data_IF_103671244383
#
_entry.id   IF_103671244383
#
_cell.length_a   1.000
_cell.length_b   1.000
_cell.length_c   1.000
_cell.angle_alpha   90.00
_cell.angle_beta   90.00
_cell.angle_gamma   90.00
#
_symmetry.space_group_name_H-M   'P 1'
#
loop_
_entity.id
_entity.type
_entity.pdbx_description
1 polymer ?
#
# COMPACT_ATOMS: atom_id res chain seq x y z
N UNK A 1 22.04 -22.11 -23.64
CA UNK A 1 23.59 -21.88 -23.47
C UNK A 1 24.06 -21.60 -22.19
N UNK A 2 23.64 -20.62 -21.93
CA UNK A 2 24.19 -19.63 -20.53
C UNK A 2 24.06 -20.95 -19.62
N UNK A 3 22.97 -21.67 -19.35
CA UNK A 3 22.62 -22.56 -18.30
C UNK A 3 23.81 -23.52 -18.29
N UNK A 4 24.05 -24.33 -19.02
CA UNK A 4 25.05 -25.03 -19.06
C UNK A 4 26.32 -24.88 -18.62
N UNK A 5 26.21 -23.49 -19.13
CA UNK A 5 28.28 -22.86 -18.59
C UNK A 5 27.66 -22.62 -17.12
N UNK A 6 26.64 -22.63 -16.49
CA UNK A 6 26.82 -22.33 -14.59
C UNK A 6 26.69 -23.80 -14.47
N UNK A 7 25.74 -24.89 -14.97
CA UNK A 7 25.63 -26.12 -14.29
C UNK A 7 27.48 -26.74 -14.24
N UNK A 8 27.84 -26.33 -15.51
CA UNK A 8 29.57 -27.04 -15.36
C UNK A 8 30.40 -26.13 -14.64
N UNK A 9 30.40 -24.62 -14.09
CA UNK A 9 30.83 -24.05 -13.05
C UNK A 9 30.72 -24.20 -12.07
N UNK A 10 29.42 -24.87 -11.48
CA UNK A 10 28.62 -25.27 -10.22
C UNK A 10 29.37 -26.54 -9.94
N UNK A 11 29.44 -28.01 -10.52
CA UNK A 11 30.06 -28.75 -10.73
C UNK A 11 31.64 -28.74 -10.05
N UNK A 12 31.86 -27.40 -10.81
CA UNK A 12 33.64 -27.57 -11.00
C UNK A 12 34.09 -27.03 -9.67
N UNK A 13 33.25 -26.67 -8.74
CA UNK A 13 32.85 -26.00 -7.45
C UNK A 13 33.25 -27.09 -6.22
N UNK A 14 34.37 -26.49 -5.29
CA UNK A 14 34.38 -27.65 -4.10
C UNK A 14 33.59 -27.29 -3.09
N UNK A 15 32.36 -27.89 -3.01
CA UNK A 15 31.36 -27.86 -1.98
C UNK A 15 31.88 -28.69 -0.23
N UNK A 16 31.40 -28.43 0.72
CA UNK A 16 31.45 -28.60 1.61
C UNK A 16 31.10 -29.91 1.88
N UNK A 17 31.72 -31.29 2.39
CA UNK A 17 31.77 -32.89 1.98
C UNK A 17 29.83 -33.32 2.78
N UNK A 18 29.49 -32.80 3.61
CA UNK A 18 27.99 -32.49 3.75
C UNK A 18 26.94 -32.04 2.84
N UNK A 19 27.34 -31.32 2.12
CA UNK A 19 26.24 -30.76 1.24
C UNK A 19 26.44 -31.27 -0.49
N UNK A 20 27.55 -31.46 -0.95
CA UNK A 20 28.05 -31.91 -2.09
C UNK A 20 27.30 -33.17 -2.71
N UNK A 21 26.88 -34.07 -2.05
CA UNK A 21 25.80 -35.42 -2.79
C UNK A 21 24.60 -34.25 -2.43
N UNK A 22 23.96 -33.75 -1.98
CA UNK A 22 22.74 -33.20 -2.27
C UNK A 22 23.05 -32.19 -3.34
N UNK A 23 24.28 -31.87 -3.85
CA UNK A 23 24.37 -30.47 -4.82
C UNK A 23 24.33 -31.12 -6.04
N UNK A 24 25.03 -32.46 -6.02
CA UNK A 24 25.43 -33.68 -7.57
C UNK A 24 23.95 -34.12 -7.57
N UNK A 25 23.36 -34.74 -6.89
CA UNK A 25 22.05 -34.64 -6.97
C UNK A 25 20.97 -33.61 -8.06
N UNK A 26 20.96 -32.13 -7.50
CA UNK A 26 20.00 -31.14 -8.28
C UNK A 26 20.94 -30.59 -9.30
N UNK A 27 22.12 -31.21 -9.62
CA UNK A 27 22.90 -30.65 -10.62
C UNK A 27 22.56 -31.60 -11.50
N UNK A 28 22.45 -32.74 -11.71
CA UNK A 28 22.08 -34.09 -12.31
C UNK A 28 20.74 -33.69 -13.12
N UNK A 29 19.61 -33.51 -12.12
CA UNK A 29 18.20 -33.08 -12.01
C UNK A 29 18.59 -31.46 -12.95
N UNK A 30 18.74 -30.49 -12.73
CA UNK A 30 19.10 -29.91 -13.49
C UNK A 30 19.79 -30.22 -15.05
N UNK A 31 20.57 -30.50 -15.30
CA UNK A 31 21.20 -30.79 -16.39
C UNK A 31 20.12 -31.69 -17.33
N UNK A 32 19.46 -32.79 -16.73
CA UNK A 32 18.55 -33.99 -17.31
C UNK A 32 17.19 -32.85 -17.49
N UNK A 33 17.17 -31.62 -16.35
CA UNK A 33 15.79 -30.78 -17.22
C UNK A 33 16.14 -29.67 -18.49
N UNK A 34 17.36 -29.35 -18.30
CA UNK A 34 17.75 -28.50 -19.67
C UNK A 34 18.33 -29.34 -20.50
N UNK A 35 18.88 -30.51 -21.15
CA UNK A 35 19.01 -31.26 -21.94
C UNK A 35 17.58 -31.88 -22.18
N UNK A 36 15.99 -32.36 -21.82
CA UNK A 36 15.09 -32.60 -22.11
C UNK A 36 14.29 -31.92 -22.86
N UNK A 37 14.45 -30.20 -22.16
CA UNK A 37 13.57 -29.06 -22.74
C UNK A 37 14.57 -28.55 -23.77
N UNK A 38 13.52 -28.86 -25.11
CA UNK A 38 13.40 -27.94 -26.56
C UNK A 38 13.77 -27.02 -27.04
N UNK A 39 14.90 -26.21 -26.54
CA UNK A 39 15.00 -24.69 -26.45
C UNK A 39 15.28 -24.49 -27.30
N UNK A 40 15.40 -24.62 -28.73
CA UNK A 40 14.67 -24.62 -30.33
C UNK A 40 13.08 -24.19 -30.27
N UNK A 41 12.68 -25.44 -29.91
CA UNK A 41 10.97 -25.11 -30.10
C UNK A 41 10.59 -24.26 -29.34
N UNK A 42 11.16 -24.15 -28.01
CA UNK A 42 10.85 -23.09 -27.28
C UNK A 42 10.90 -21.58 -27.62
N UNK A 43 12.42 -21.26 -28.58
CA UNK A 43 12.48 -20.06 -29.32
C UNK A 43 11.63 -19.70 -30.34
N UNK A 44 11.42 -20.74 -30.98
CA UNK A 44 10.61 -21.00 -31.88
C UNK A 44 8.82 -20.59 -31.44
N UNK A 45 8.90 -20.76 -30.70
CA UNK A 45 7.36 -20.66 -30.04
C UNK A 45 7.32 -19.43 -29.69
N UNK A 46 8.11 -18.95 -29.24
CA UNK A 46 8.50 -17.35 -28.58
C UNK A 46 8.40 -16.35 -29.76
N UNK A 47 9.05 -16.65 -30.40
CA UNK A 47 8.84 -16.25 -31.82
C UNK A 47 7.58 -15.80 -32.32
N UNK A 48 6.93 -17.20 -32.55
CA UNK A 48 5.67 -17.23 -33.43
C UNK A 48 4.48 -16.24 -32.09
N UNK A 49 4.86 -16.46 -30.81
CA UNK A 49 3.63 -15.72 -29.91
C UNK A 49 3.90 -13.83 -29.49
N UNK A 50 5.47 -13.97 -30.08
CA UNK A 50 5.73 -12.49 -29.97
C UNK A 50 4.83 -11.49 -30.34
N UNK A 51 4.45 -11.54 -32.15
CA UNK A 51 3.47 -10.81 -32.38
C UNK A 51 2.03 -10.42 -31.74
N UNK A 52 2.30 -11.87 -31.40
CA UNK A 52 0.76 -11.94 -30.96
C UNK A 52 0.37 -11.51 -29.21
N UNK A 53 1.88 -11.66 -28.66
CA UNK A 53 1.93 -10.83 -27.54
C UNK A 53 2.11 -9.10 -27.27
N UNK A 54 2.75 -8.77 -28.32
CA UNK A 54 2.93 -7.07 -28.66
C UNK A 54 1.55 -6.85 -29.16
N UNK A 55 0.51 -7.75 -30.14
CA UNK A 55 -0.88 -6.86 -30.42
C UNK A 55 -1.61 -6.67 -29.41
N UNK A 56 -1.67 -7.61 -28.00
CA UNK A 56 -2.34 -7.39 -27.14
C UNK A 56 -1.70 -6.49 -25.92
N UNK A 57 -0.23 -6.72 -25.45
CA UNK A 57 0.29 -5.36 -24.73
C UNK A 57 0.34 -4.03 -25.23
N UNK A 58 0.41 -3.82 -26.35
CA UNK A 58 0.40 -2.91 -26.90
C UNK A 58 -0.17 -1.85 -26.28
N UNK A 59 -1.77 -2.06 -26.82
CA UNK A 59 -3.13 -1.58 -26.45
C UNK A 59 -3.17 -1.17 -25.29
N UNK A 60 -2.43 -1.97 -23.97
CA UNK A 60 -2.60 -1.83 -22.63
C UNK A 60 -1.75 -0.82 -22.53
N UNK A 61 -0.46 -0.61 -22.71
CA UNK A 61 0.41 0.27 -22.86
C UNK A 61 0.27 1.53 -23.12
N UNK A 62 -0.13 1.21 -24.01
CA UNK A 62 -0.68 2.93 -25.04
C UNK A 62 -2.11 3.70 -24.51
N UNK A 63 -3.33 2.59 -23.57
CA UNK A 63 -4.29 2.75 -22.80
C UNK A 63 -3.50 3.55 -21.24
N UNK A 64 -2.44 2.64 -20.52
CA UNK A 64 -1.97 3.59 -19.61
C UNK A 64 -1.09 4.65 -20.06
N UNK A 65 -0.21 4.78 -20.65
CA UNK A 65 0.14 6.20 -21.05
C UNK A 65 -1.13 6.96 -21.58
N UNK A 66 -2.28 7.22 -22.24
CA UNK A 66 -3.17 8.18 -22.10
C UNK A 66 -3.43 8.46 -20.40
N UNK A 67 -3.99 7.15 -19.90
CA UNK A 67 -4.23 7.83 -18.48
C UNK A 67 -3.24 8.48 -17.67
N UNK A 68 -1.81 8.11 -17.78
CA UNK A 68 -0.83 8.82 -17.38
C UNK A 68 -0.92 10.29 -17.55
N UNK A 69 -1.57 10.65 -19.49
CA UNK A 69 -1.25 11.82 -19.70
C UNK A 69 -2.35 12.57 -18.97
N UNK A 70 -3.70 11.81 -19.07
CA UNK A 70 -4.98 12.25 -17.77
C UNK A 70 -4.55 12.77 -16.11
N UNK A 71 -3.71 12.35 -15.70
CA UNK A 71 -3.28 12.39 -14.39
C UNK A 71 -2.18 13.23 -14.54
N UNK A 72 -1.03 13.23 -15.57
CA UNK A 72 0.05 14.86 -15.20
C UNK A 72 -1.53 15.96 -15.51
N UNK A 73 -2.08 16.02 -16.41
CA UNK A 73 -3.41 17.56 -16.50
C UNK A 73 -3.61 17.54 -15.37
N UNK A 74 -4.31 16.54 -14.36
CA UNK A 74 -5.12 16.45 -12.93
C UNK A 74 -3.95 17.40 -12.61
N UNK A 75 -2.81 16.60 -12.20
CA UNK A 75 -1.70 17.19 -11.28
C UNK A 75 -0.99 18.88 -12.00
N UNK A 76 -1.23 19.21 -13.15
CA UNK A 76 -0.79 20.64 -13.69
C UNK A 76 -2.00 21.37 -13.88
N UNK A 77 -3.25 20.91 -12.69
CA UNK A 77 -4.17 22.06 -12.76
C UNK A 77 -3.56 22.37 -11.92
N UNK A 78 -2.95 21.95 -10.61
CA UNK A 78 -2.80 22.50 -9.23
C UNK A 78 -1.10 23.15 -8.89
N UNK A 79 -0.66 23.43 -10.49
CA UNK A 79 0.89 23.79 -10.83
C UNK A 79 1.32 25.42 -9.46
N UNK A 80 0.04 25.77 -9.51
CA UNK A 80 0.60 26.70 -8.81
C UNK A 80 0.25 26.85 -7.16
N UNK A 81 -0.57 25.86 -6.75
CA UNK A 81 -0.40 25.12 -5.23
C UNK A 81 0.99 24.49 -4.92
N UNK A 82 1.81 23.60 -5.62
CA UNK A 82 3.01 23.21 -6.06
C UNK A 82 3.68 24.02 -5.98
N UNK A 83 3.83 25.08 -7.11
CA UNK A 83 4.97 25.84 -6.89
C UNK A 83 5.20 26.90 -5.61
N UNK A 84 3.95 27.30 -4.73
CA UNK A 84 3.80 28.05 -3.71
C UNK A 84 4.69 26.70 -2.84
N UNK A 85 4.65 25.41 -3.03
CA UNK A 85 5.34 24.75 -1.74
C UNK A 85 6.62 24.33 -1.81
N UNK A 86 6.97 24.51 -3.18
CA UNK A 86 8.12 24.68 -3.54
C UNK A 86 8.85 25.77 -2.82
N UNK A 87 8.40 26.90 -2.75
CA UNK A 87 9.01 27.95 -1.97
C UNK A 87 9.05 28.23 -0.76
N UNK A 88 8.23 26.91 0.19
CA UNK A 88 8.18 27.09 1.38
C UNK A 88 9.18 25.98 2.45
N UNK A 89 9.47 24.91 1.43
CA UNK A 89 10.18 23.80 1.41
C UNK A 89 10.22 22.54 0.54
N UNK A 90 11.82 21.93 0.32
CA UNK A 90 11.64 21.03 -0.07
C UNK A 90 10.87 19.80 -0.24
N UNK A 91 10.62 19.87 1.53
CA UNK A 91 9.45 17.90 1.72
C UNK A 91 8.66 18.61 1.37
N UNK A 92 7.93 20.08 1.33
CA UNK A 92 6.51 20.44 1.33
C UNK A 92 6.28 20.61 -0.45
N UNK A 93 7.41 21.09 -0.84
CA UNK A 93 7.23 20.51 -2.18
C UNK A 93 6.78 18.93 -3.04
N UNK A 94 7.83 17.76 -2.12
CA UNK A 94 7.28 16.91 -2.55
C UNK A 94 6.10 16.10 -1.89
N UNK A 95 6.13 16.45 -0.53
CA UNK A 95 4.13 15.77 -0.39
C UNK A 95 3.29 17.03 -1.01
N UNK A 96 3.31 17.93 -1.42
CA UNK A 96 1.97 18.47 -2.50
C UNK A 96 2.40 17.72 -3.76
N UNK A 97 3.41 17.58 -4.22
CA UNK A 97 3.59 16.71 -5.66
C UNK A 97 3.20 15.43 -5.24
N UNK A 98 3.26 14.28 -4.81
CA UNK A 98 2.73 12.87 -4.18
C UNK A 98 1.54 13.22 -3.96
N UNK A 99 0.81 13.80 -2.64
CA UNK A 99 -0.35 14.12 -2.72
C UNK A 99 -1.49 14.49 -4.00
N UNK A 100 -0.87 15.28 -4.97
CA UNK A 100 -1.78 15.75 -6.37
C UNK A 100 -1.68 14.68 -6.84
N UNK A 101 -0.52 13.89 -7.17
CA UNK A 101 -0.64 12.47 -7.82
C UNK A 101 -1.73 11.58 -7.37
N UNK A 102 -1.53 12.01 -6.06
CA UNK A 102 -2.80 10.63 -5.42
C UNK A 102 -3.97 11.15 -5.38
N UNK A 103 -4.30 12.34 -5.43
CA UNK A 103 -5.49 12.97 -5.73
C UNK A 103 -6.17 12.85 -7.16
N UNK A 104 -5.13 12.93 -8.32
CA UNK A 104 -5.17 12.77 -9.75
C UNK A 104 -5.61 11.19 -9.77
N UNK A 105 -5.10 10.07 -9.25
CA UNK A 105 -5.26 9.03 -8.94
C UNK A 105 -6.96 8.76 -8.52
N UNK A 106 -6.86 9.29 -7.64
CA UNK A 106 -7.90 8.94 -6.71
C UNK A 106 -9.28 9.46 -7.59
N UNK A 107 -9.44 10.19 -8.21
CA UNK A 107 -10.17 11.59 -9.10
C UNK A 107 -10.68 10.25 -9.86
N UNK A 108 -9.54 9.93 -10.68
CA UNK A 108 -9.06 9.40 -12.03
C UNK A 108 -10.26 7.49 -12.33
N UNK A 109 -9.48 7.30 -11.09
CA UNK A 109 -9.86 5.56 -11.29
C UNK A 109 -10.94 5.74 -10.54
N UNK A 110 -11.11 6.13 -9.29
CA UNK A 110 -12.10 5.77 -7.94
C UNK A 110 -13.30 6.89 -8.14
N UNK A 111 -13.01 7.72 -9.30
CA UNK A 111 -14.39 8.90 -9.20
C UNK A 111 -14.28 9.47 -7.48
N UNK A 112 -13.71 9.27 -6.74
CA UNK A 112 -13.50 9.77 -5.41
C UNK A 112 -14.16 10.80 -4.70
N UNK A 113 -15.38 10.76 -3.76
CA UNK A 113 -15.45 11.78 -3.06
C UNK A 113 -15.53 11.25 -1.28
N UNK A 114 -15.00 13.02 -1.00
CA UNK A 114 -15.09 12.73 0.46
C UNK A 114 -16.16 13.89 1.23
N UNK A 115 -16.65 13.12 1.65
CA UNK A 115 -17.90 13.85 2.92
C UNK A 115 -17.89 14.49 4.19
N UNK A 116 -17.50 15.47 4.84
CA UNK A 116 -17.10 15.84 6.43
C UNK A 116 -16.00 15.97 6.08
N UNK A 117 -15.07 16.54 5.18
CA UNK A 117 -14.04 17.24 5.37
C UNK A 117 -13.78 18.77 5.98
N UNK A 118 -15.31 19.53 6.13
CA UNK A 118 -15.23 20.19 7.39
C UNK A 118 -15.20 20.11 8.11
N UNK A 119 -15.82 18.52 9.07
CA UNK A 119 -15.42 17.98 10.12
C UNK A 119 -13.65 17.80 10.94
N UNK A 120 -13.02 17.96 9.67
CA UNK A 120 -11.15 18.36 10.15
C UNK A 120 -10.70 19.67 10.54
N UNK A 121 -10.24 19.45 11.57
CA UNK A 121 -10.04 21.12 12.21
C UNK A 121 -8.93 21.78 11.26
N UNK A 122 -8.85 22.93 10.89
CA UNK A 122 -8.29 24.09 10.28
C UNK A 122 -6.64 23.93 11.74
N UNK A 123 -7.24 23.64 12.77
CA UNK A 123 -5.86 23.91 13.92
C UNK A 123 -6.03 23.02 14.89
N UNK A 124 -4.98 22.80 16.03
CA UNK A 124 -5.02 21.70 16.69
C UNK A 124 -5.08 20.47 16.18
N UNK A 125 -5.28 19.05 17.50
CA UNK A 125 -5.50 18.14 16.88
C UNK A 125 -6.62 17.75 16.38
N UNK A 126 -6.69 16.17 15.75
CA UNK A 126 -7.96 15.19 15.80
C UNK A 126 -7.35 13.63 15.55
N UNK A 127 -7.89 12.76 16.09
CA UNK A 127 -7.29 11.32 16.11
C UNK A 127 -8.69 11.06 15.30
N UNK A 128 -7.95 10.61 13.66
CA UNK A 128 -9.15 9.22 12.87
C UNK A 128 -8.82 8.09 13.28
N UNK A 129 -10.13 7.42 13.49
CA UNK A 129 -10.85 6.52 13.62
C UNK A 129 -10.99 5.70 12.65
N UNK A 130 -10.82 4.48 11.89
CA UNK A 130 -11.08 4.67 10.32
C UNK A 130 -10.94 2.92 10.08
N UNK A 131 -12.24 2.78 9.31
CA UNK A 131 -11.97 1.08 8.73
C UNK A 131 -10.97 0.70 7.84
N UNK A 132 -9.85 -0.07 8.02
CA UNK A 132 -8.97 -0.10 6.75
C UNK A 132 -9.27 -1.05 5.56
N UNK A 133 -9.23 -0.63 4.41
CA UNK A 133 -9.59 -1.30 3.12
C UNK A 133 -8.33 -2.28 2.72
N UNK A 134 -8.21 -3.33 1.99
CA UNK A 134 -7.24 -4.23 1.56
C UNK A 134 -5.83 -3.61 1.49
N UNK A 135 -5.96 -2.36 1.00
CA UNK A 135 -4.77 -1.49 0.79
C UNK A 135 -5.32 0.04 1.37
N UNK A 136 -4.38 0.78 1.90
CA UNK A 136 -4.40 1.79 2.11
C UNK A 136 -4.54 2.85 0.90
N UNK A 137 -4.82 2.41 0.19
CA UNK A 137 -5.84 3.85 -0.91
C UNK A 137 -6.71 4.65 -0.20
N UNK A 138 -7.39 3.96 0.82
CA UNK A 138 -8.20 5.28 1.61
C UNK A 138 -7.79 5.92 2.09
N UNK A 139 -6.37 5.58 3.26
CA UNK A 139 -5.77 6.80 3.89
C UNK A 139 -4.91 7.72 2.57
N UNK A 140 -4.36 7.40 1.88
CA UNK A 140 -3.74 8.36 0.64
C UNK A 140 -4.60 9.61 0.30
N UNK A 141 -6.43 8.70 -0.25
CA UNK A 141 -6.29 10.33 -0.80
C UNK A 141 -7.52 11.08 0.57
N UNK A 142 -7.01 10.63 1.86
CA UNK A 142 -8.04 11.49 2.61
C UNK A 142 -6.62 12.60 2.98
N UNK A 143 -4.95 11.82 3.28
CA UNK A 143 -4.17 12.81 3.55
C UNK A 143 -4.06 13.72 2.18
N UNK A 144 -3.87 13.41 0.76
CA UNK A 144 -3.77 13.98 0.20
C UNK A 144 -5.01 15.33 -0.15
N UNK A 145 -6.38 14.88 0.37
CA UNK A 145 -6.86 16.09 0.92
C UNK A 145 -6.59 17.11 1.94
N UNK A 146 -6.25 16.42 2.80
CA UNK A 146 -6.28 17.25 4.05
C UNK A 146 -4.69 18.01 3.81
N UNK A 147 -4.07 17.68 2.45
CA UNK A 147 -2.70 18.62 2.38
C UNK A 147 -3.24 19.55 1.30
N UNK A 148 -4.07 19.29 0.32
CA UNK A 148 -4.09 20.13 -1.08
C UNK A 148 -5.50 21.10 -0.41
N UNK A 149 -6.24 20.96 1.04
CA UNK A 149 -7.18 21.83 0.91
C UNK A 149 -6.65 22.44 2.54
N UNK A 150 -7.06 21.29 3.74
CA UNK A 150 -6.65 21.74 5.04
C UNK A 150 -5.01 22.27 5.14
N UNK A 151 -3.83 22.45 4.24
CA UNK A 151 -2.43 22.04 4.59
C UNK A 151 -1.91 21.62 5.95
N UNK A 152 -2.71 20.30 5.96
CA UNK A 152 -2.52 19.35 7.12
C UNK A 152 -2.06 18.09 6.84
N UNK A 153 -0.98 17.52 7.31
CA UNK A 153 -0.41 16.15 7.14
C UNK A 153 -1.12 14.87 7.84
N UNK A 154 -1.99 13.85 7.27
CA UNK A 154 -2.10 13.43 8.32
C UNK A 154 -1.15 12.22 8.87
N UNK A 155 -0.62 12.11 10.11
CA UNK A 155 0.11 10.81 10.14
C UNK A 155 -0.22 9.97 10.87
N UNK A 156 0.67 8.53 10.49
CA UNK A 156 -0.31 7.06 9.97
C UNK A 156 0.64 6.39 11.52
N UNK A 157 -0.34 5.38 12.04
CA UNK A 157 0.23 4.31 12.37
C UNK A 157 0.67 3.39 11.70
N UNK A 158 1.83 3.05 11.48
CA UNK A 158 1.81 1.50 10.41
C UNK A 158 2.76 0.58 10.65
N UNK A 159 2.41 -0.49 10.76
CA UNK A 159 2.46 -2.01 11.19
C UNK A 159 4.52 -1.97 11.00
N UNK A 160 4.99 -2.66 12.13
CA UNK A 160 6.39 -2.77 12.16
C UNK A 160 6.98 -3.81 10.67
N UNK A 161 6.06 -4.22 10.31
CA UNK A 161 6.71 -4.75 8.48
C UNK A 161 7.36 -3.77 7.62
N UNK A 162 6.48 -2.30 7.71
CA UNK A 162 6.61 -1.31 6.83
C UNK A 162 7.66 -0.91 7.07
N UNK A 163 8.61 -0.68 7.83
CA UNK A 163 9.46 -0.19 8.29
C UNK A 163 10.66 -1.11 7.92
N UNK A 164 10.51 -2.57 7.54
CA UNK A 164 11.57 -3.50 7.18
C UNK A 164 11.54 -3.34 5.81
N UNK A 165 10.64 -3.01 5.06
CA UNK A 165 10.52 -2.74 3.33
C UNK A 165 11.70 -1.91 3.30
N UNK A 166 12.98 -2.32 2.23
CA UNK A 166 14.00 -1.65 1.74
C UNK A 166 13.46 -0.70 0.52
N UNK A 167 13.67 0.88 0.96
CA UNK A 167 13.35 1.80 -0.03
C UNK A 167 12.52 2.52 0.92
N UNK A 168 11.82 2.33 1.58
CA UNK A 168 10.27 2.89 2.38
C UNK A 168 10.81 4.00 3.37
N UNK A 169 12.11 3.93 3.93
CA UNK A 169 12.12 4.73 5.30
C UNK A 169 11.66 5.77 4.54
N UNK A 170 11.95 6.90 3.43
CA UNK A 170 11.76 7.96 2.91
C UNK A 170 10.60 8.43 2.58
N UNK A 171 9.83 7.20 2.46
CA UNK A 171 8.19 7.77 2.06
C UNK A 171 7.41 7.93 3.10
N UNK A 172 7.73 7.05 4.43
CA UNK A 172 7.43 6.95 5.86
C UNK A 172 7.59 8.67 6.81
N UNK A 173 9.09 8.73 6.30
CA UNK A 173 9.20 10.04 6.94
C UNK A 173 8.55 11.26 6.43
N UNK A 174 8.77 11.16 5.65
CA UNK A 174 7.90 12.39 4.07
C UNK A 174 6.30 12.53 5.10
N UNK A 175 5.75 11.94 4.98
CA UNK A 175 4.38 11.37 5.23
C UNK A 175 4.02 11.05 6.69
N UNK A 176 5.08 11.07 7.65
CA UNK A 176 4.76 10.74 9.13
C UNK A 176 4.18 9.85 9.49
N UNK A 177 4.59 8.38 8.68
CA UNK A 177 4.28 7.35 9.18
C UNK A 177 4.76 6.66 10.46
N UNK A 178 4.85 5.96 11.48
CA UNK A 178 5.24 5.55 12.29
C UNK A 178 4.88 4.35 12.87
N UNK A 179 5.34 3.34 13.74
CA UNK A 179 5.49 2.16 14.27
C UNK A 179 4.14 2.49 15.68
N UNK A 180 4.88 4.09 16.19
CA UNK A 180 3.73 4.50 17.14
C UNK A 180 3.77 3.89 18.45
N UNK A 181 4.39 3.67 19.81
CA UNK A 181 3.41 3.75 20.72
C UNK A 181 2.26 4.45 21.29
N UNK A 182 1.59 4.03 22.22
CA UNK A 182 0.58 4.55 22.83
C UNK A 182 0.62 6.56 23.31
N UNK A 183 2.22 6.33 23.84
CA UNK A 183 2.97 7.37 24.28
C UNK A 183 3.37 8.48 23.39
N UNK A 184 3.63 7.93 22.04
CA UNK A 184 4.33 8.42 20.82
C UNK A 184 2.92 8.80 20.47
N UNK A 185 1.17 8.40 20.23
CA UNK A 185 0.84 8.76 19.62
C UNK A 185 -0.10 9.99 20.37
N UNK A 186 -0.60 9.48 21.84
CA UNK A 186 -0.67 10.99 22.99
C UNK A 186 0.22 11.72 21.69
N UNK A 187 1.58 11.82 22.05
CA UNK A 187 2.78 12.93 22.25
C UNK A 187 2.31 14.16 20.60
N UNK A 188 2.49 13.12 19.73
CA UNK A 188 1.56 14.13 18.37
C UNK A 188 0.33 14.51 18.66
N UNK A 189 -0.66 14.06 19.00
CA UNK A 189 -1.48 14.83 19.41
C UNK A 189 -1.65 16.04 20.29
N UNK A 190 -0.82 15.43 21.22
CA UNK A 190 -0.64 16.92 22.06
C UNK A 190 0.27 17.96 21.28
N UNK A 191 1.36 18.01 20.30
CA UNK A 191 1.56 18.46 19.83
C UNK A 191 1.34 18.98 18.14
N UNK A 192 -0.23 18.89 18.69
CA UNK A 192 -1.40 19.52 17.40
C UNK A 192 -1.30 18.54 16.27
N UNK A 193 -0.54 17.30 16.24
CA UNK A 193 -0.98 16.96 14.60
C UNK A 193 -2.27 16.06 14.64
N UNK A 194 -2.73 15.95 12.96
CA UNK A 194 -3.80 14.79 12.81
C UNK A 194 -2.91 13.32 13.03
N UNK A 195 -3.41 12.90 13.72
CA UNK A 195 -3.65 11.08 13.58
C UNK A 195 -4.55 10.48 13.08
N UNK A 196 -3.89 9.23 12.58
CA UNK A 196 -4.68 8.32 12.52
C UNK A 196 -4.37 6.75 12.71
N UNK A 197 -5.62 6.17 13.13
CA UNK A 197 -5.51 4.75 13.27
C UNK A 197 -6.19 4.19 12.92
N UNK A 198 -5.95 2.92 12.04
CA UNK A 198 -6.87 1.52 12.01
C UNK A 198 -6.72 0.65 13.15
N UNK A 199 -7.71 0.37 13.73
CA UNK A 199 -8.05 -0.69 15.12
C UNK A 199 -7.91 -1.71 15.12
N UNK A 200 -8.20 -2.64 13.90
CA UNK A 200 -7.44 -3.61 13.26
C UNK A 200 -5.90 -3.89 12.41
N UNK A 201 -6.02 -2.86 12.26
CA UNK A 201 -4.44 -2.62 11.40
C UNK A 201 -4.37 -3.20 10.27
N UNK A 202 -2.98 -4.11 9.67
CA UNK A 202 -2.98 -5.18 8.89
C UNK A 202 -4.05 -6.35 9.02
N UNK A 203 -4.08 -7.04 10.34
CA UNK A 203 -5.30 -7.95 10.50
C UNK A 203 -6.32 -7.62 9.80
N UNK A 204 -7.08 -6.52 10.02
CA UNK A 204 -8.23 -6.08 10.01
C UNK A 204 -7.91 -5.98 7.87
N UNK A 205 -7.15 -5.60 7.51
CA UNK A 205 -6.43 -5.28 6.27
C UNK A 205 -6.71 -6.68 5.12
N UNK A 206 -6.19 -7.39 6.17
CA UNK A 206 -6.33 -8.36 5.20
C UNK A 206 -7.60 -9.53 5.65
N UNK A 207 -8.10 -9.86 6.68
CA UNK A 207 -9.41 -10.48 7.14
C UNK A 207 -11.04 -10.02 7.58
N UNK A 208 -10.98 -8.68 7.44
CA UNK A 208 -12.13 -8.45 7.26
C UNK A 208 -12.78 -8.52 6.45
N UNK A 209 -14.79 -9.02 6.35
CA UNK A 209 -15.58 -9.16 5.44
C UNK A 209 -15.70 -7.77 4.17
N UNK A 210 -15.24 -8.62 3.44
CA UNK A 210 -15.69 -7.45 2.30
C UNK A 210 -17.36 -6.88 2.12
N UNK A 211 -18.04 -8.18 2.42
CA UNK A 211 -20.04 -8.04 2.62
C UNK A 211 -20.11 -6.52 3.35
N UNK A 212 -19.63 -7.13 4.93
CA UNK A 212 -20.23 -6.49 5.80
C UNK A 212 -19.55 -5.02 6.65
N UNK A 213 -18.20 -5.14 6.32
CA UNK A 213 -16.96 -4.56 6.86
C UNK A 213 -16.62 -4.09 7.95
N UNK A 214 -16.93 -5.75 8.86
CA UNK A 214 -16.20 -5.70 9.62
C UNK A 214 -15.61 -5.17 10.63
N UNK A 215 -15.18 -4.42 11.60
CA UNK A 215 -13.99 -3.70 12.52
C UNK A 215 -13.35 -4.74 12.85
N UNK A 216 -12.21 -5.39 12.89
CA UNK A 216 -11.54 -6.50 13.57
C UNK A 216 -10.42 -6.00 14.38
N UNK A 217 -10.45 -5.14 15.37
CA UNK A 217 -9.38 -5.35 16.45
C UNK A 217 -9.09 -6.34 17.51
N UNK A 218 -9.92 -7.19 17.26
CA UNK A 218 -9.43 -8.08 18.61
C UNK A 218 -9.30 -7.50 19.97
N UNK A 219 -8.16 -7.96 20.17
CA UNK A 219 -7.66 -7.59 21.76
C UNK A 219 -6.68 -6.50 21.19
N UNK A 220 -6.60 -5.85 20.17
CA UNK A 220 -5.53 -4.35 20.05
C UNK A 220 -6.45 -3.22 21.00
N UNK A 221 -6.17 -2.78 21.88
CA UNK A 221 -6.85 -1.57 22.40
C UNK A 221 -5.97 -0.50 22.55
N UNK A 222 -4.95 -0.27 21.48
CA UNK A 222 -4.03 0.74 21.49
C UNK A 222 -4.70 2.27 21.15
N UNK A 223 -5.79 1.94 20.58
CA UNK A 223 -6.85 3.30 20.01
C UNK A 223 -7.46 3.83 20.28
N UNK A 224 -8.03 2.90 21.66
CA UNK A 224 -9.29 3.14 22.73
C UNK A 224 -8.01 4.31 24.14
N UNK A 225 -7.27 3.36 24.37
CA UNK A 225 -6.12 4.03 25.25
C UNK A 225 -5.69 5.27 24.76
N UNK A 226 -5.24 5.99 23.58
CA UNK A 226 -4.51 7.00 22.66
C UNK A 226 -6.00 7.97 22.95
N UNK A 227 -7.11 7.51 23.09
CA UNK A 227 -8.44 8.86 22.82
C UNK A 227 -8.44 8.75 24.40
N UNK A 228 -8.37 7.78 25.49
CA UNK A 228 -8.66 8.34 27.09
C UNK A 228 -7.45 8.97 27.40
N UNK A 229 -6.05 8.97 27.03
CA UNK A 229 -4.54 9.45 26.91
C UNK A 229 -5.26 11.16 26.36
N UNK A 230 -5.90 11.25 25.56
CA UNK A 230 -6.31 12.39 24.98
C UNK A 230 -7.03 13.01 24.88
N UNK A 231 -7.77 13.23 26.40
CA UNK A 231 -9.08 13.91 26.61
C UNK A 231 -9.63 15.52 26.15
N UNK A 232 -10.36 15.29 25.66
CA UNK A 232 -11.10 16.53 24.67
C UNK A 232 -10.41 16.66 23.47
N UNK A 233 -9.25 16.06 22.90
CA UNK A 233 -9.03 15.98 21.35
C UNK A 233 -9.89 14.63 20.58
N UNK A 234 -10.50 15.86 19.49
CA UNK A 234 -11.81 15.53 18.07
C UNK A 234 -11.56 13.97 17.93
N UNK A 235 -11.66 12.90 18.27
CA UNK A 235 -12.17 11.82 17.77
C UNK A 235 -13.25 11.78 16.68
N UNK A 236 -12.79 11.59 14.99
CA UNK A 236 -12.85 11.26 13.15
C UNK A 236 -13.09 10.06 12.97
N UNK A 237 -14.47 9.52 13.49
CA UNK A 237 -14.85 8.40 12.50
C UNK A 237 -14.89 8.64 11.31
N UNK A 238 -14.04 7.69 10.56
CA UNK A 238 -14.08 7.51 9.28
C UNK A 238 -14.25 6.12 8.62
N UNK A 239 -14.80 5.99 7.35
CA UNK A 239 -15.35 5.23 6.72
C UNK A 239 -15.42 4.98 5.38
N UNK A 240 -14.83 3.94 4.43
CA UNK A 240 -14.22 4.23 2.84
C UNK A 240 -15.27 3.17 1.95
N UNK A 241 -16.60 3.13 1.55
CA UNK A 241 -17.39 2.66 0.82
C UNK A 241 -16.33 1.84 -0.09
N UNK A 242 -16.75 1.29 -0.68
CA UNK A 242 -16.13 0.12 -1.62
C UNK A 242 -14.45 0.03 -1.76
N UNK A 243 -13.87 0.24 -0.63
CA UNK A 243 -12.08 0.63 -0.25
C UNK A 243 -12.08 -1.18 -0.71
N UNK A 244 -12.85 -2.04 -0.21
CA UNK A 244 -13.04 -3.46 -0.34
C UNK A 244 -12.70 -4.30 -1.61
N UNK A 245 -13.86 -3.63 -2.48
CA UNK A 245 -14.09 -3.85 -4.06
C UNK A 245 -13.02 -3.73 -4.76
N UNK A 246 -12.27 -2.32 -4.36
CA UNK A 246 -10.90 -1.88 -5.27
C UNK A 246 -10.17 -2.98 -5.14
N UNK A 247 -9.74 -3.57 -4.27
CA UNK A 247 -8.69 -4.61 -3.97
C UNK A 247 -9.15 -5.24 -3.09
N UNK A 248 -9.06 -7.07 -3.53
CA UNK A 248 -9.41 -8.40 -2.75
C UNK A 248 -8.80 -9.33 -2.31
N UNK A 249 -9.04 -10.16 -1.49
CA UNK A 249 -8.10 -11.13 -1.27
C UNK A 249 -8.70 -12.30 -1.74
N UNK A 250 -7.96 -13.42 -2.79
CA UNK A 250 -8.28 -14.75 -2.73
C UNK A 250 -9.49 -15.35 -1.05
N UNK A 251 -10.45 -16.37 -1.79
CA UNK A 251 -11.40 -16.52 -0.52
C UNK A 251 -10.43 -17.75 -0.31
N UNK A 252 -9.59 -18.71 -1.35
CA UNK A 252 -9.20 -20.11 -1.62
C UNK A 252 -7.92 -19.30 -0.50
N UNK A 253 -7.65 -20.59 0.50
CA UNK A 253 -6.55 -20.00 1.42
C UNK A 253 -6.64 -19.50 2.24
N UNK A 254 -7.70 -18.92 2.63
CA UNK A 254 -7.51 -17.99 3.70
C UNK A 254 -7.41 -18.22 5.17
N UNK A 255 -8.08 -19.60 5.84
CA UNK A 255 -7.59 -20.33 6.53
C UNK A 255 -5.92 -20.44 7.02
N UNK A 256 -5.52 -20.76 5.72
CA UNK A 256 -3.71 -20.79 5.82
C UNK A 256 -3.25 -19.38 5.82
N UNK A 257 -3.24 -18.33 5.19
CA UNK A 257 -2.87 -17.11 5.19
C UNK A 257 -3.07 -16.79 6.80
N UNK A 258 -4.46 -16.87 7.21
CA UNK A 258 -5.10 -16.61 8.66
C UNK A 258 -3.73 -16.84 9.98
N UNK A 259 -3.63 -18.52 9.81
CA UNK A 259 -2.48 -18.92 11.06
C UNK A 259 -1.36 -18.62 10.42
N UNK A 260 -0.76 -18.15 9.17
CA UNK A 260 0.44 -17.26 8.95
C UNK A 260 0.90 -16.15 9.51
N UNK A 261 -0.40 -15.73 9.18
CA UNK A 261 -0.26 -14.10 10.18
C UNK A 261 -0.22 -13.98 11.21
N UNK A 262 -1.29 -15.37 11.77
CA UNK A 262 -1.67 -14.74 13.37
C UNK A 262 0.12 -15.16 14.08
N UNK A 263 0.95 -16.28 13.44
CA UNK A 263 1.89 -16.59 13.73
C UNK A 263 3.39 -15.38 13.83
N UNK A 264 3.60 -14.96 12.36
CA UNK A 264 4.73 -14.46 11.67
C UNK A 264 4.40 -13.20 11.85
N UNK A 265 3.22 -12.67 11.79
CA UNK A 265 2.79 -11.16 11.56
C UNK A 265 3.41 -10.67 10.28
N UNK A 266 3.83 -11.48 8.88
CA UNK A 266 4.21 -11.44 7.77
C UNK A 266 2.44 -11.12 7.13
N UNK A 267 2.19 -10.17 6.33
CA UNK A 267 0.97 -9.81 5.36
C UNK A 267 1.44 -10.71 4.20
N UNK A 268 1.34 -12.04 3.92
CA UNK A 268 1.88 -12.44 3.11
C UNK A 268 0.60 -13.13 1.92
N UNK A 269 -0.94 -12.51 2.20
CA UNK A 269 -1.60 -12.81 1.49
C UNK A 269 -1.85 -12.69 0.51
N UNK A 270 -2.13 -12.99 -1.12
CA UNK A 270 -2.44 -12.64 -2.37
C UNK A 270 -3.17 -11.38 -2.46
N UNK A 271 -3.24 -10.51 -3.13
CA UNK A 271 -4.17 -9.58 -3.07
C UNK A 271 -4.25 -9.07 -4.96
N UNK A 272 -5.68 -9.03 -5.31
CA UNK A 272 -5.39 -8.61 -6.48
C UNK A 272 -6.81 -7.81 -6.82
N UNK A 273 -6.99 -6.80 -7.86
CA UNK A 273 -7.94 -6.00 -7.82
C UNK A 273 -7.21 -4.93 -8.33
N UNK A 274 -7.35 -3.66 -7.95
CA UNK A 274 -7.45 -1.84 -8.84
C UNK A 274 -8.57 -1.85 -9.36
N UNK A 275 -9.65 -2.58 -9.40
CA UNK A 275 -10.99 -2.27 -10.09
C UNK A 275 -11.52 -0.71 -9.42
N UNK A 276 -11.46 -0.35 -11.28
CA UNK A 276 -11.96 0.95 -10.96
C UNK A 276 -13.60 1.33 -10.68
N UNK A 277 -13.80 1.36 -9.39
CA UNK A 277 -14.95 1.81 -8.56
C UNK A 277 -14.86 2.72 -7.55
N UNK A 278 -16.31 3.21 -7.63
CA UNK A 278 -16.21 4.38 -6.86
C UNK A 278 -15.73 4.40 -5.53
N UNK A 279 -14.78 5.57 -4.81
CA UNK A 279 -14.54 5.27 -3.31
C UNK A 279 -15.41 6.30 -2.65
N UNK A 280 -16.46 6.40 -2.01
CA UNK A 280 -17.23 7.00 -0.96
C UNK A 280 -16.10 7.37 0.40
N UNK A 281 -15.98 8.03 0.91
CA UNK A 281 -15.33 8.77 1.49
C UNK A 281 -16.26 9.81 2.63
N UNK A 282 -16.43 9.08 3.94
CA UNK A 282 -17.12 9.86 4.84
C UNK A 282 -16.74 9.84 6.18
N UNK A 283 -16.39 11.17 6.72
CA UNK A 283 -15.36 11.60 7.81
C UNK A 283 -16.95 12.19 8.85
N UNK A 284 -17.18 10.88 9.68
CA UNK A 284 -18.44 11.35 10.64
C UNK A 284 -18.29 12.74 11.31
N UNK A 285 -19.53 12.75 12.08
CA UNK A 285 -19.40 13.98 13.18
C UNK A 285 -18.31 13.60 14.26
N UNK A 286 -17.42 14.82 14.69
CA UNK A 286 -16.51 14.57 15.77
C UNK A 286 -17.53 13.74 17.06
N UNK A 287 -16.78 12.98 17.50
CA UNK A 287 -16.99 12.72 19.21
C UNK A 287 -16.45 12.91 20.04
N UNK A 288 -16.20 13.75 20.85
CA UNK A 288 -15.76 14.20 22.31
C UNK A 288 -15.94 13.26 23.35
N UNK A 289 -14.97 12.35 23.80
CA UNK A 289 -15.31 11.90 24.69
C UNK A 289 -13.89 12.04 26.33
#
# INVERSE_FOLDING_TARGET
MWIRNIVLLLESMHWPSWLQPYVEVLLLWISWAVDYVDWDYLEYLAWLFLPLLIAFILPVLLLLFIYGCVIFLHIYGLRNRIREAYASSLWDGARISIASFWDAVGHVWHGYEIRGLENVPDEGPALFVYYHGTLPLDVYYVIAKCMLHKRRTLHCVGDKFIFKMPGWGLICKVFCITPGTVEDCIARLRDGHLLCIAPGGVREALFSDPAHYNIMWARRLGFAKVILGCPGTPVIPMFTENCRDAFRIPHCGRKVFRWIYEKTRLPLCPVYGGFPVKMMFVLMNVVRL
#
